data_IF_818667167548
#
_entry.id   IF_818667167548
#
_cell.length_a   1.000
_cell.length_b   1.000
_cell.length_c   1.000
_cell.angle_alpha   90.00
_cell.angle_beta   90.00
_cell.angle_gamma   90.00
#
_symmetry.space_group_name_H-M   'P 1'
#
loop_
_entity.id
_entity.type
_entity.pdbx_description
1 polymer ?
#
# COMPACT_ATOMS: atom_id res chain seq x y z
N UNK A 1 20.29 8.34 7.01
CA UNK A 1 19.99 9.36 6.65
C UNK A 1 18.16 9.58 7.32
N UNK A 2 17.95 8.52 7.83
CA UNK A 2 16.73 8.37 8.64
C UNK A 2 16.23 7.74 9.87
N UNK A 3 17.42 7.12 10.21
CA UNK A 3 17.34 6.17 11.85
C UNK A 3 16.24 7.16 12.68
N UNK A 4 16.21 8.40 12.81
CA UNK A 4 15.72 9.03 13.91
C UNK A 4 14.08 9.59 13.63
N UNK A 5 13.42 9.02 11.91
CA UNK A 5 12.46 9.59 11.16
C UNK A 5 11.38 8.52 12.04
N UNK A 6 10.05 8.83 12.37
CA UNK A 6 8.73 7.80 12.85
C UNK A 6 8.76 7.22 11.76
N UNK A 7 8.35 5.70 11.63
CA UNK A 7 7.97 4.55 10.74
C UNK A 7 6.51 4.77 10.54
N UNK A 8 5.81 4.51 9.21
CA UNK A 8 4.64 5.08 9.13
C UNK A 8 3.99 3.75 9.87
N UNK A 9 2.37 4.01 10.10
CA UNK A 9 1.45 2.76 10.15
C UNK A 9 0.90 2.20 9.35
N UNK A 10 0.92 2.94 8.12
CA UNK A 10 0.44 2.31 6.85
C UNK A 10 0.82 2.85 5.57
N UNK A 11 1.71 2.43 4.83
CA UNK A 11 1.69 2.45 3.47
C UNK A 11 0.36 2.32 2.37
N UNK A 12 0.46 3.30 1.66
CA UNK A 12 -0.15 3.79 0.36
C UNK A 12 0.38 3.77 -0.73
N UNK A 13 0.88 2.52 -1.63
CA UNK A 13 2.14 2.32 -2.52
C UNK A 13 0.73 2.41 -4.19
N UNK A 14 1.36 3.85 -5.03
CA UNK A 14 1.11 3.41 -6.49
C UNK A 14 2.16 2.25 -7.21
N UNK A 15 2.09 1.56 -8.07
CA UNK A 15 3.03 1.34 -8.75
C UNK A 15 3.75 1.93 -9.90
N UNK A 16 2.67 2.88 -10.51
CA UNK A 16 2.94 3.21 -11.46
C UNK A 16 3.77 4.82 -11.02
N UNK A 17 5.10 4.58 -10.27
CA UNK A 17 5.93 5.65 -9.73
C UNK A 17 6.76 6.59 -10.53
N UNK A 18 7.14 7.55 -10.71
CA UNK A 18 8.29 8.69 -11.66
C UNK A 18 9.71 7.76 -11.25
N UNK A 19 10.21 7.00 -11.67
CA UNK A 19 11.72 6.91 -11.44
C UNK A 19 12.33 5.33 -10.65
N UNK A 20 10.94 4.62 -10.02
CA UNK A 20 11.71 3.63 -9.55
C UNK A 20 9.61 2.54 -9.56
N UNK A 21 9.68 1.47 -9.96
CA UNK A 21 8.99 0.48 -9.98
C UNK A 21 8.32 0.87 -8.40
N UNK A 22 6.76 0.99 -8.14
CA UNK A 22 6.35 0.41 -6.92
C UNK A 22 6.52 -1.41 -6.75
N UNK A 23 6.72 -1.76 -7.48
CA UNK A 23 6.39 -2.92 -7.55
C UNK A 23 7.64 -3.63 -6.53
N UNK A 24 9.16 -3.26 -6.98
CA UNK A 24 10.01 -2.85 -6.56
C UNK A 24 10.02 -2.84 -5.38
N UNK A 25 9.72 -1.65 -4.79
CA UNK A 25 9.03 -0.43 -3.57
C UNK A 25 8.71 -2.09 -2.32
N UNK A 26 7.32 -2.42 -2.99
CA UNK A 26 6.92 -3.15 -2.49
C UNK A 26 7.81 -4.90 -2.23
N UNK A 27 8.11 -5.23 -2.68
CA UNK A 27 9.03 -6.03 -2.85
C UNK A 27 9.98 -6.05 -1.67
N UNK A 28 10.90 -4.75 -1.75
CA UNK A 28 12.22 -4.44 -1.18
C UNK A 28 11.63 -4.29 0.41
N UNK A 29 10.24 -3.46 0.48
CA UNK A 29 9.90 -3.20 2.03
C UNK A 29 9.17 -4.35 2.50
N UNK A 30 8.93 -5.69 1.76
CA UNK A 30 8.48 -6.65 2.39
C UNK A 30 9.29 -7.89 2.55
N UNK A 31 10.74 -7.58 1.66
CA UNK A 31 12.12 -8.19 2.20
C UNK A 31 12.75 -7.99 3.54
N UNK A 32 12.67 -6.25 4.11
CA UNK A 32 13.51 -6.07 4.85
C UNK A 32 12.80 -6.19 6.17
N UNK A 33 13.52 -6.89 7.34
CA UNK A 33 13.39 -7.34 8.34
C UNK A 33 12.16 -6.24 9.48
N UNK A 34 12.96 -5.07 9.08
CA UNK A 34 12.65 -3.98 9.80
C UNK A 34 10.68 -3.26 9.38
N UNK A 35 11.16 -3.09 7.93
CA UNK A 35 9.81 -2.96 7.14
C UNK A 35 8.56 -3.69 7.04
N UNK A 36 8.89 -5.47 7.07
CA UNK A 36 7.91 -5.85 6.75
C UNK A 36 6.87 -6.27 7.23
N UNK A 37 6.86 -5.75 8.23
CA UNK A 37 5.26 -5.61 9.31
C UNK A 37 5.05 -4.29 9.07
N UNK A 38 5.14 -3.42 8.09
CA UNK A 38 4.31 -2.04 8.12
C UNK A 38 2.99 -2.43 7.13
N UNK A 39 1.85 -2.76 7.53
CA UNK A 39 0.86 -2.91 5.88
C UNK A 39 1.36 -1.84 5.00
N UNK A 40 1.18 -2.74 3.51
CA UNK A 40 1.21 -1.92 2.55
C UNK A 40 -0.18 -1.93 1.93
N UNK A 41 -0.78 -0.81 1.19
CA UNK A 41 -2.07 -1.33 0.52
C UNK A 41 -1.49 -0.23 -0.84
N UNK A 42 -1.74 -1.21 -2.03
CA UNK A 42 -1.30 -1.19 -3.14
C UNK A 42 -2.48 0.22 -3.81
N UNK A 43 -2.78 1.23 -4.22
CA UNK A 43 -3.80 1.98 -4.64
C UNK A 43 -2.99 2.66 -6.14
N UNK A 44 -3.53 1.98 -7.22
CA UNK A 44 -2.72 2.25 -8.35
C UNK A 44 -4.09 1.93 -9.38
N UNK A 45 -3.42 2.77 -10.69
CA UNK A 45 -4.91 2.66 -11.58
C UNK A 45 -4.57 1.57 -12.90
N UNK A 46 -3.93 0.61 -12.07
CA UNK A 46 -3.95 -1.03 -13.15
C UNK A 46 -4.91 -1.96 -12.20
N UNK A 47 -5.81 -2.43 -13.07
CA UNK A 47 -6.60 -3.36 -13.04
C UNK A 47 -6.21 -4.99 -13.43
N UNK A 48 -5.12 -4.77 -14.27
CA UNK A 48 -4.52 -5.97 -15.07
C UNK A 48 -4.17 -7.42 -13.62
N UNK A 49 -4.83 -8.28 -14.17
CA UNK A 49 -4.65 -9.42 -13.39
C UNK A 49 -3.42 -10.06 -13.26
N UNK A 50 -2.79 -10.15 -13.59
CA UNK A 50 -0.96 -10.39 -12.88
C UNK A 50 -0.37 -9.33 -12.42
N UNK A 51 -0.67 -7.77 -12.36
CA UNK A 51 -0.49 -7.12 -11.67
C UNK A 51 -1.00 -7.21 -9.90
N UNK A 52 -2.27 -7.45 -10.03
CA UNK A 52 -2.88 -7.61 -8.56
C UNK A 52 -2.34 -9.32 -8.30
N UNK A 53 -1.91 -10.76 -9.46
CA UNK A 53 -1.77 -11.57 -8.89
C UNK A 53 -0.09 -11.53 -7.77
N UNK A 54 0.97 -10.19 -8.75
CA UNK A 54 2.22 -10.08 -8.31
C UNK A 54 2.25 -9.68 -7.35
N UNK A 55 1.90 -8.45 -6.78
CA UNK A 55 1.44 -7.71 -6.31
C UNK A 55 1.11 -8.53 -4.37
N UNK A 56 0.32 -9.23 -4.60
CA UNK A 56 -0.45 -10.40 -3.75
C UNK A 56 0.82 -11.36 -3.71
N UNK A 57 1.89 -12.06 -4.01
CA UNK A 57 2.34 -12.73 -4.41
C UNK A 57 3.81 -12.26 -3.61
N UNK A 58 3.59 -10.70 -3.73
CA UNK A 58 4.76 -9.73 -2.99
C UNK A 58 4.32 -9.29 -1.49
N UNK A 59 3.29 -9.86 -1.12
CA UNK A 59 2.64 -9.58 0.62
C UNK A 59 1.97 -8.50 0.43
N UNK A 60 1.60 -7.69 -0.45
CA UNK A 60 0.79 -6.59 -0.65
C UNK A 60 -0.67 -7.19 0.75
N UNK A 61 -1.05 -6.66 1.78
CA UNK A 61 -1.78 -6.17 2.10
C UNK A 61 -3.42 -5.85 1.88
N UNK A 62 -3.58 -5.47 0.83
CA UNK A 62 -4.56 -5.01 0.19
C UNK A 62 -4.26 -4.48 -1.39
N UNK A 63 -5.26 -4.81 -2.38
CA UNK A 63 -5.32 -3.89 -3.46
C UNK A 63 -6.14 -3.24 -3.99
N UNK A 64 -6.11 -2.15 -4.12
CA UNK A 64 -7.18 -1.31 -5.08
C UNK A 64 -7.10 -0.39 -5.99
N UNK A 65 -7.76 -0.59 -6.62
CA UNK A 65 -7.60 0.32 -8.27
C UNK A 65 -8.04 1.39 -8.30
N UNK A 66 -7.54 2.50 -8.30
CA UNK A 66 -8.04 4.18 -8.77
C UNK A 66 -8.87 4.73 -9.02
N UNK A 67 -10.34 4.72 -8.80
CA UNK A 67 -11.44 5.48 -9.33
C UNK A 67 -10.75 6.66 -9.92
N UNK A 68 -11.63 6.68 -11.42
CA UNK A 68 -11.53 7.70 -12.09
C UNK A 68 -12.42 8.81 -11.95
N UNK A 69 -13.23 8.36 -11.28
CA UNK A 69 -14.38 9.52 -10.52
C UNK A 69 -13.94 9.88 -9.24
N UNK A 70 -13.77 11.64 -9.08
CA UNK A 70 -13.83 12.14 -7.74
C UNK A 70 -14.46 11.63 -6.63
N UNK A 71 -15.32 11.32 -6.82
CA UNK A 71 -16.70 11.04 -5.84
C UNK A 71 -16.38 9.62 -5.48
N UNK A 72 -16.20 8.73 -6.46
CA UNK A 72 -15.98 7.61 -5.67
C UNK A 72 -14.25 7.76 -5.27
N UNK A 73 -13.66 8.11 -5.76
CA UNK A 73 -12.14 8.48 -5.06
C UNK A 73 -12.18 8.76 -3.72
N UNK A 74 -13.18 9.67 -3.41
CA UNK A 74 -13.50 10.18 -1.95
C UNK A 74 -14.20 9.18 -1.11
N UNK A 75 -14.91 8.50 -1.70
CA UNK A 75 -15.49 7.18 -0.70
C UNK A 75 -15.01 6.41 -0.64
N UNK A 76 -13.77 5.60 -1.34
CA UNK A 76 -12.94 4.98 -1.57
C UNK A 76 -11.75 5.35 0.32
N UNK A 77 -11.30 6.38 0.00
CA UNK A 77 -10.62 6.98 0.60
C UNK A 77 -11.16 7.19 2.29
N UNK A 78 -12.56 6.91 2.21
CA UNK A 78 -13.39 7.02 4.18
C UNK A 78 -13.50 5.54 3.97
N UNK A 79 -13.46 4.66 3.33
CA UNK A 79 -13.59 3.55 3.30
C UNK A 79 -12.39 3.11 3.78
N UNK A 80 -11.15 3.43 3.20
CA UNK A 80 -9.94 3.01 3.50
C UNK A 80 -9.39 3.06 5.18
N UNK A 81 -9.94 4.45 5.15
CA UNK A 81 -9.90 5.30 6.75
C UNK A 81 -10.51 4.32 7.44
N UNK A 82 -11.82 4.39 7.72
CA UNK A 82 -12.80 3.67 8.44
C UNK A 82 -11.95 1.99 8.85
N UNK A 83 -11.68 1.34 7.99
CA UNK A 83 -11.14 -0.39 7.79
C UNK A 83 -9.62 0.15 8.66
N UNK A 84 -8.91 0.54 7.82
CA UNK A 84 -7.18 0.65 8.77
C UNK A 84 -6.78 0.83 9.87
N UNK A 85 -7.64 2.60 10.43
CA UNK A 85 -7.44 3.31 11.94
C UNK A 85 -8.66 2.74 12.55
N UNK A 86 -9.92 2.33 12.13
CA UNK A 86 -11.03 2.35 13.35
C UNK A 86 -11.57 0.40 13.53
N UNK A 87 -11.20 0.11 12.06
CA UNK A 87 -11.21 -1.76 12.81
C UNK A 87 -10.26 -2.19 12.54
N UNK A 88 -9.50 -2.40 11.69
CA UNK A 88 -7.81 -3.31 12.05
C UNK A 88 -7.14 -2.99 13.07
N UNK A 89 -6.16 -3.57 14.10
CA UNK A 89 -5.10 -3.24 14.98
C UNK A 89 -4.14 -3.12 14.40
N UNK A 90 -3.16 -2.30 14.16
CA UNK A 90 -2.20 -2.31 13.07
C UNK A 90 -1.08 -2.93 14.26
N UNK A 91 -0.12 -3.31 14.23
CA UNK A 91 1.39 -3.63 14.74
C UNK A 91 1.51 -2.77 15.44
N UNK A 92 1.71 -2.38 16.57
CA UNK A 92 2.44 -1.74 17.56
C UNK A 92 3.94 -2.10 17.37
N UNK A 93 5.27 -0.81 17.59
CA UNK A 93 6.35 -1.28 17.73
C UNK A 93 6.37 -2.62 19.14
#
# INVERSE_FOLDING_TARGET
PYENVPRPDLVLLDLNLPGKDGREVLREAKGDPELRQIPIVVLTTSDAPPDIKEAYENYANSYMTKPVDFQQFHQLLRDLENYWFKVVRLPSE
#
